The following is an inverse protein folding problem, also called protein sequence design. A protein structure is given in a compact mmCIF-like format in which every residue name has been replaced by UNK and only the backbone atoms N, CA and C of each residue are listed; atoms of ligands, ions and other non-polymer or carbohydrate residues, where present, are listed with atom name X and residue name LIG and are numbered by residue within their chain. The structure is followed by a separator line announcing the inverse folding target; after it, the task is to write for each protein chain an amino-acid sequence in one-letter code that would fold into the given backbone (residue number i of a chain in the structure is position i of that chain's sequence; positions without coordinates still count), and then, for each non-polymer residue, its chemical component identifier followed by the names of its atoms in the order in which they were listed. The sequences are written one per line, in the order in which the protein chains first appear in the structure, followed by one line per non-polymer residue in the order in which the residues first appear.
data_IF_879286724863
#
_entry.id   IF_879286724863
#
_cell.length_a   1.000
_cell.length_b   1.000
_cell.length_c   1.000
_cell.angle_alpha   90.00
_cell.angle_beta   90.00
_cell.angle_gamma   90.00
#
_symmetry.space_group_name_H-M   'P 1'
#
loop_
_entity.id
_entity.type
_entity.pdbx_description
1 polymer ?
#
# COMPACT_ATOMS: atom_id res chain seq x y z
N UNK A 1 4.91 -6.19 -16.35
CA UNK A 1 4.03 -7.53 -16.06
C UNK A 1 2.84 -7.24 -16.31
N UNK A 2 2.24 -8.27 -17.44
CA UNK A 2 0.81 -8.45 -17.62
C UNK A 2 0.00 -9.01 -16.87
N UNK A 3 -0.99 -8.16 -16.22
CA UNK A 3 -1.80 -8.62 -15.17
C UNK A 3 -3.24 -9.68 -16.43
N UNK A 4 -3.14 -10.93 -15.86
CA UNK A 4 -4.18 -11.96 -16.96
C UNK A 4 -5.33 -12.03 -15.79
N UNK A 5 -5.46 -12.25 -14.90
CA UNK A 5 -6.30 -12.16 -14.23
C UNK A 5 -6.26 -11.70 -12.74
N UNK A 6 -7.55 -10.94 -12.12
CA UNK A 6 -7.34 -10.38 -10.73
C UNK A 6 -8.34 -10.86 -10.22
N UNK A 7 -8.57 -11.32 -8.98
CA UNK A 7 -10.22 -12.34 -8.29
C UNK A 7 -9.72 -11.71 -7.19
N UNK A 8 -11.13 -11.15 -6.39
CA UNK A 8 -11.29 -11.35 -4.43
C UNK A 8 -10.97 -12.60 -4.32
N UNK A 9 -10.45 -12.95 -3.14
CA UNK A 9 -10.81 -14.11 -2.45
C UNK A 9 -11.38 -14.35 -1.25
N UNK A 10 -11.09 -13.42 -0.30
CA UNK A 10 -11.46 -13.64 1.09
C UNK A 10 -11.27 -11.44 1.91
N UNK A 11 -12.04 -11.98 2.81
CA UNK A 11 -12.14 -10.11 3.42
C UNK A 11 -12.33 -10.78 4.40
N UNK A 12 -11.33 -10.43 5.59
CA UNK A 12 -11.53 -10.87 6.95
C UNK A 12 -10.78 -9.93 7.97
N UNK A 13 -10.59 -10.13 9.48
CA UNK A 13 -10.09 -9.28 10.46
C UNK A 13 -9.05 -10.36 10.75
N UNK A 14 -8.95 -11.26 10.68
CA UNK A 14 -8.01 -12.43 11.30
C UNK A 14 -6.93 -12.95 10.43
N UNK A 15 -5.61 -12.86 11.01
CA UNK A 15 -4.63 -12.84 9.67
C UNK A 15 -4.44 -14.67 9.94
N UNK A 16 -4.83 -15.27 10.84
CA UNK A 16 -5.25 -16.72 10.44
C UNK A 16 -6.00 -17.14 9.78
N UNK A 17 -6.95 -16.23 9.71
CA UNK A 17 -7.90 -16.74 8.17
C UNK A 17 -8.04 -16.77 6.72
N UNK A 18 -6.64 -15.76 6.67
CA UNK A 18 -6.16 -15.42 5.53
C UNK A 18 -5.45 -16.57 4.70
N UNK A 19 -5.11 -16.45 3.01
CA UNK A 19 -5.09 -17.33 2.31
C UNK A 19 -4.06 -18.44 2.97
N UNK A 20 -3.84 -19.41 2.64
CA UNK A 20 -3.09 -20.71 3.04
C UNK A 20 -1.78 -20.75 1.67
N UNK A 21 -0.59 -21.37 2.08
CA UNK A 21 0.30 -21.36 1.06
C UNK A 21 0.94 -20.44 1.25
N UNK A 22 2.00 -20.47 -0.11
CA UNK A 22 3.19 -19.81 -0.19
C UNK A 22 3.32 -18.52 -1.22
N UNK A 23 2.43 -17.94 -1.79
CA UNK A 23 2.24 -17.04 -2.89
C UNK A 23 2.94 -16.36 -2.07
N UNK A 24 3.75 -14.78 -2.71
CA UNK A 24 3.90 -13.39 -2.23
C UNK A 24 2.56 -12.76 -2.08
N UNK A 25 2.44 -11.72 -0.91
CA UNK A 25 1.83 -10.98 -0.75
C UNK A 25 2.40 -9.73 -1.05
N UNK A 26 1.85 -9.35 -1.55
CA UNK A 26 2.17 -7.03 -1.95
C UNK A 26 1.07 -6.51 -1.18
N UNK A 27 1.44 -6.20 -0.02
CA UNK A 27 0.26 -4.82 1.17
C UNK A 27 -0.15 -3.80 0.77
N UNK A 28 -0.80 -2.80 0.60
CA UNK A 28 -0.74 -1.30 0.12
C UNK A 28 -2.19 -0.78 1.23
N UNK A 29 -1.56 0.04 2.04
CA UNK A 29 -2.00 1.06 3.65
C UNK A 29 -1.94 2.45 3.26
N UNK A 30 -2.64 3.29 3.93
CA UNK A 30 -2.95 4.46 3.72
C UNK A 30 -3.49 5.14 5.04
N UNK A 31 -3.41 6.70 4.71
CA UNK A 31 -4.64 7.09 4.86
C UNK A 31 -6.28 6.64 4.32
N UNK A 32 -6.87 6.94 5.50
CA UNK A 32 -8.76 7.26 4.23
C UNK A 32 -8.96 8.65 3.38
N UNK A 33 -8.94 7.53 2.28
CA UNK A 33 -9.07 9.12 0.96
C UNK A 33 -7.89 9.32 0.26
N UNK A 34 -6.81 8.31 0.41
CA UNK A 34 -5.10 8.03 0.19
C UNK A 34 -5.72 7.82 -1.68
N UNK A 35 -6.46 7.15 -2.02
CA UNK A 35 -6.76 6.62 -3.55
C UNK A 35 -6.21 4.91 -3.56
N UNK A 36 -6.04 4.74 -2.33
CA UNK A 36 -5.76 2.98 -2.65
C UNK A 36 -6.67 2.10 -3.33
N UNK A 37 -7.50 2.11 -3.54
CA UNK A 37 -8.93 1.02 -4.36
C UNK A 37 -8.68 1.48 -5.42
N UNK A 38 -8.85 3.01 -5.85
CA UNK A 38 -8.44 3.01 -7.45
C UNK A 38 -6.92 3.29 -7.50
N UNK A 39 -5.71 2.67 -6.77
CA UNK A 39 -4.43 2.50 -7.12
C UNK A 39 -4.68 1.11 -7.66
N UNK A 40 -5.30 0.29 -6.51
CA UNK A 40 -5.82 -1.20 -6.92
C UNK A 40 -6.16 -1.54 -8.02
N UNK A 41 -7.37 -0.97 -8.60
CA UNK A 41 -8.18 -1.16 -9.52
C UNK A 41 -7.38 -0.67 -10.47
N UNK A 42 -6.34 0.43 -11.01
CA UNK A 42 -5.25 0.93 -11.80
C UNK A 42 -4.56 -0.07 -12.49
N UNK A 43 -3.89 -0.63 -11.39
CA UNK A 43 -2.59 -1.63 -11.35
C UNK A 43 -2.95 -2.85 -12.17
N UNK A 44 -4.41 -3.63 -11.11
CA UNK A 44 -4.81 -4.65 -11.91
C UNK A 44 -5.72 -4.31 -13.26
N UNK A 45 -5.96 -3.16 -13.98
CA UNK A 45 -6.79 -3.01 -14.98
C UNK A 45 -8.38 -3.13 -14.98
N UNK A 46 -8.90 -3.28 -13.68
CA UNK A 46 -9.90 -3.87 -13.20
C UNK A 46 -11.23 -3.19 -12.71
N UNK A 47 -12.22 -2.18 -13.32
CA UNK A 47 -13.03 -1.62 -12.52
C UNK A 47 -13.83 -1.97 -11.71
N UNK A 48 -13.82 -1.75 -10.02
CA UNK A 48 -14.54 -2.47 -8.88
C UNK A 48 -14.14 -3.35 -8.77
N UNK A 49 -13.16 -4.00 -8.95
CA UNK A 49 -11.87 -5.35 -8.22
C UNK A 49 -11.97 -4.79 -6.58
N UNK A 50 -11.32 -3.63 -6.20
CA UNK A 50 -11.66 -3.04 -4.76
C UNK A 50 -12.41 -2.17 -4.55
N UNK A 51 -13.37 -1.84 -3.80
CA UNK A 51 -14.63 -0.62 -3.86
C UNK A 51 -13.99 0.26 -3.30
N UNK A 52 -14.11 1.22 -3.87
CA UNK A 52 -13.93 2.98 -3.58
C UNK A 52 -15.12 3.40 -2.80
N UNK A 53 -14.82 3.47 -1.72
CA UNK A 53 -15.81 4.16 -0.45
C UNK A 53 -15.18 5.25 -0.56
N UNK A 54 -17.38 6.02 -0.62
CA UNK A 54 -17.16 7.64 -0.37
C UNK A 54 -17.26 7.55 0.82
N UNK A 55 -17.17 6.22 2.03
CA UNK A 55 -17.44 6.84 3.54
C UNK A 55 -16.24 6.80 3.80
N UNK A 56 -15.34 7.65 4.53
CA UNK A 56 -14.17 7.17 5.12
C UNK A 56 -14.04 6.54 6.19
N UNK A 57 -13.21 5.54 6.06
CA UNK A 57 -13.13 4.37 7.84
C UNK A 57 -14.53 2.97 7.31
N UNK A 58 -14.78 2.96 6.57
CA UNK A 58 -15.61 1.94 6.22
C UNK A 58 -14.66 0.41 5.87
N UNK A 59 -13.56 0.42 5.42
CA UNK A 59 -12.78 -0.88 4.90
C UNK A 59 -11.97 -0.79 6.52
N UNK A 60 -12.41 -1.79 7.06
CA UNK A 60 -11.91 -2.50 8.91
C UNK A 60 -11.12 -3.82 8.36
N UNK A 61 -11.50 -4.14 6.84
CA UNK A 61 -10.70 -5.70 6.43
C UNK A 61 -9.55 -5.89 5.86
N UNK A 62 -8.87 -6.51 6.67
CA UNK A 62 -7.96 -7.06 4.97
C UNK A 62 -8.80 -8.14 4.08
N UNK A 63 -8.37 -7.08 2.53
CA UNK A 63 -8.73 -7.92 1.42
C UNK A 63 -7.88 -8.54 0.62
N UNK A 64 -8.11 -9.85 0.17
CA UNK A 64 -6.80 -10.16 -0.83
C UNK A 64 -7.73 -10.62 -2.03
N UNK A 65 -6.56 -10.25 -2.87
CA UNK A 65 -6.69 -10.22 -4.34
C UNK A 65 -6.08 -11.35 -5.33
N UNK A 66 -6.36 -12.59 -5.47
CA UNK A 66 -5.42 -13.37 -5.88
C UNK A 66 -5.12 -12.37 -7.65
N UNK A 67 -3.74 -12.43 -8.04
CA UNK A 67 -3.20 -12.02 -9.10
C UNK A 67 -2.24 -12.77 -10.08
N UNK A 68 -2.52 -13.08 -11.32
CA UNK A 68 -2.39 -14.13 -12.11
C UNK A 68 -2.06 -15.78 -11.47
N UNK A 69 -2.52 -15.94 -10.90
CA UNK A 69 -2.93 -16.75 -9.90
C UNK A 69 -1.67 -17.50 -9.45
N UNK A 70 -1.24 -16.38 -8.96
CA UNK A 70 0.54 -17.14 -8.22
C UNK A 70 0.67 -15.92 -7.25
N UNK A 71 0.24 -14.63 -7.15
CA UNK A 71 0.45 -13.75 -5.98
C UNK A 71 -0.98 -12.72 -5.47
N UNK A 72 -0.71 -11.94 -4.52
CA UNK A 72 -1.66 -11.43 -3.61
C UNK A 72 -1.24 -9.86 -3.91
N UNK A 73 -2.19 -9.47 -3.80
CA UNK A 73 -2.65 -7.96 -3.47
C UNK A 73 -3.42 -8.12 -2.43
N UNK A 74 -2.93 -7.42 -1.20
CA UNK A 74 -3.50 -7.45 0.10
C UNK A 74 -3.91 -5.79 0.40
N UNK A 75 -5.10 -5.28 0.33
CA UNK A 75 -5.78 -4.16 0.75
C UNK A 75 -6.05 -4.19 2.43
N UNK A 76 -5.08 -3.51 2.84
CA UNK A 76 -5.06 -3.17 4.41
C UNK A 76 -6.53 -2.43 5.04
N UNK A 77 -6.66 -2.15 6.46
CA UNK A 77 -7.40 -1.26 6.88
C UNK A 77 -6.88 0.44 6.60
N UNK A 78 -7.66 1.55 6.35
CA UNK A 78 -6.52 2.34 6.50
C UNK A 78 -6.31 3.47 7.88
N UNK A 79 -4.67 3.73 7.93
CA UNK A 79 -4.96 4.32 9.38
C UNK A 79 -5.63 5.77 9.69
N UNK A 80 -5.36 6.50 10.62
CA UNK A 80 -5.59 7.80 11.00
C UNK A 80 -6.81 8.47 10.96
N UNK A 81 -7.94 7.68 11.03
CA UNK A 81 -9.54 7.86 10.46
C UNK A 81 -9.92 8.48 11.74
N UNK A 82 -9.92 9.77 11.91
CA UNK A 82 -10.43 10.53 13.76
C UNK A 82 -11.74 10.24 13.79
N UNK A 83 -12.61 10.37 13.48
CA UNK A 83 -14.41 9.79 13.57
C UNK A 83 -14.83 8.56 14.27
N UNK A 84 -13.68 7.95 14.27
CA UNK A 84 -13.76 6.07 14.86
C UNK A 84 -13.43 6.55 16.88
N UNK A 85 -14.50 5.90 17.28
CA UNK A 85 -14.43 5.96 18.47
C UNK A 85 -12.97 5.46 18.87
N UNK A 86 -11.97 5.46 20.01
CA UNK A 86 -10.69 4.91 20.63
C UNK A 86 -10.69 3.76 20.28
N UNK A 87 -11.73 2.97 20.59
CA UNK A 87 -11.23 1.43 20.49
C UNK A 87 -11.56 0.84 19.21
N UNK A 88 -12.32 1.66 18.53
CA UNK A 88 -12.53 1.04 16.87
C UNK A 88 -10.95 1.59 16.11
N UNK A 89 -10.37 2.61 16.71
CA UNK A 89 -9.24 3.10 16.21
C UNK A 89 -8.11 1.75 16.36
N UNK A 90 -8.07 1.46 18.00
CA UNK A 90 -7.20 0.52 18.23
C UNK A 90 -7.34 -1.13 17.61
N UNK A 91 -8.90 -1.51 17.65
CA UNK A 91 -8.88 -2.36 16.93
C UNK A 91 -8.28 -2.67 15.39
N UNK A 92 -8.35 -1.47 14.52
CA UNK A 92 -7.52 -1.45 13.59
C UNK A 92 -6.35 -1.33 13.85
N UNK A 93 -5.82 -0.98 14.62
CA UNK A 93 -4.56 -0.53 15.04
C UNK A 93 -3.72 -1.98 15.35
N UNK A 94 -4.51 -3.14 15.72
CA UNK A 94 -3.88 -4.46 16.12
C UNK A 94 -4.25 -5.51 15.10
N UNK A 95 -5.26 -5.24 14.14
CA UNK A 95 -5.62 -5.67 13.11
C UNK A 95 -4.49 -5.70 11.68
N UNK A 96 -3.60 -4.03 11.49
CA UNK A 96 -2.78 -3.85 10.76
C UNK A 96 -1.23 -4.52 11.08
N UNK A 97 -1.22 -3.93 12.89
CA UNK A 97 0.14 -4.55 13.17
C UNK A 97 0.41 -5.76 13.12
N UNK A 98 -0.88 -6.92 12.97
CA UNK A 98 -0.85 -8.14 13.78
C UNK A 98 -0.63 -8.36 12.55
N UNK A 99 -0.84 -8.23 11.06
CA UNK A 99 -1.13 -8.42 9.97
C UNK A 99 0.71 -8.60 9.30
N UNK A 100 1.38 -7.08 9.51
CA UNK A 100 1.95 -6.47 9.20
C UNK A 100 3.18 -7.32 9.57
N UNK A 101 3.44 -8.30 11.14
CA UNK A 101 4.39 -8.67 12.36
C UNK A 101 4.32 -9.71 12.30
N UNK A 102 3.17 -10.13 11.78
CA UNK A 102 2.86 -11.77 11.83
C UNK A 102 2.73 -12.91 10.91
N UNK A 103 2.59 -12.04 9.38
CA UNK A 103 2.06 -12.85 7.99
C UNK A 103 3.77 -12.78 7.39
N UNK A 104 3.68 -14.35 7.17
CA UNK A 104 4.87 -14.40 6.38
C UNK A 104 5.29 -14.36 4.93
N UNK A 105 4.34 -14.43 4.21
CA UNK A 105 4.07 -14.47 3.04
C UNK A 105 3.75 -12.48 2.99
N UNK A 106 3.81 -11.77 3.72
CA UNK A 106 3.68 -10.68 3.25
C UNK A 106 5.39 -10.03 2.87
N UNK A 107 5.41 -10.22 1.96
CA UNK A 107 6.79 -10.06 0.86
C UNK A 107 7.50 -8.11 1.02
N UNK A 108 6.43 -6.96 0.71
CA UNK A 108 6.66 -5.85 0.66
C UNK A 108 5.45 -5.00 0.85
N UNK A 109 5.24 -3.89 1.76
CA UNK A 109 4.23 -3.28 2.13
C UNK A 109 4.50 -1.79 1.60
N UNK A 110 3.35 -1.66 0.55
CA UNK A 110 3.48 -0.08 -0.14
C UNK A 110 2.61 0.74 0.79
N UNK A 111 3.33 1.99 1.61
CA UNK A 111 2.92 2.95 1.80
C UNK A 111 2.40 3.93 1.05
N UNK A 112 1.17 4.62 0.97
CA UNK A 112 0.45 5.39 -0.23
C UNK A 112 0.05 6.54 0.90
N UNK A 113 0.67 8.08 -0.07
CA UNK A 113 0.91 8.93 0.44
C UNK A 113 0.05 9.89 -0.70
N UNK A 114 -0.72 10.64 -0.55
CA UNK A 114 -1.30 11.97 -1.30
C UNK A 114 0.13 13.00 -1.36
N UNK A 115 0.14 12.82 -2.83
CA UNK A 115 1.21 13.75 -3.08
C UNK A 115 1.47 14.93 -2.80
N UNK A 116 -0.09 15.59 -3.11
CA UNK A 116 -0.21 17.14 -2.88
C UNK A 116 0.09 17.70 -1.17
N UNK A 117 0.53 16.45 -0.70
CA UNK A 117 -0.03 17.16 1.46
C UNK A 117 1.67 16.91 1.63
N UNK A 118 1.60 17.70 2.46
CA UNK A 118 3.09 18.27 3.35
C UNK A 118 3.32 17.16 4.26
N UNK A 119 4.57 16.24 4.51
CA UNK A 119 4.40 15.51 5.22
C UNK A 119 4.08 15.55 6.69
N UNK A 120 3.28 14.37 6.93
CA UNK A 120 2.32 14.44 8.44
C UNK A 120 2.62 13.88 9.31
N UNK A 121 2.53 14.70 10.53
CA UNK A 121 3.20 13.31 11.43
C UNK A 121 3.12 12.22 11.97
N UNK A 122 2.13 11.78 11.28
CA UNK A 122 1.01 9.90 11.70
C UNK A 122 1.94 9.62 10.56
N UNK A 123 1.80 9.72 9.15
CA UNK A 123 2.75 9.38 8.34
C UNK A 123 4.47 8.87 8.60
N UNK A 124 4.77 10.17 9.16
CA UNK A 124 6.65 9.71 9.54
C UNK A 124 6.27 9.03 10.44
N UNK A 125 5.65 9.09 11.51
CA UNK A 125 5.82 8.01 12.83
C UNK A 125 5.24 6.44 12.35
N UNK A 126 4.40 6.42 11.36
CA UNK A 126 4.22 5.23 10.79
C UNK A 126 5.38 4.71 9.55
N UNK A 127 5.76 5.69 9.14
CA UNK A 127 7.35 5.02 8.65
C UNK A 127 8.49 4.54 9.26
N UNK A 128 8.36 5.56 10.60
CA UNK A 128 9.70 5.08 11.37
C UNK A 128 9.24 3.76 12.62
N UNK A 129 7.89 3.50 12.83
CA UNK A 129 7.81 2.03 13.07
C UNK A 129 8.03 1.26 12.29
N UNK A 130 7.88 0.93 10.83
CA UNK A 130 8.14 0.23 9.86
C UNK A 130 9.79 -0.62 9.79
N UNK A 131 10.11 0.56 10.16
CA UNK A 131 12.08 0.69 9.86
C UNK A 131 12.24 0.24 11.23
N UNK A 132 11.91 0.13 12.53
CA UNK A 132 12.14 0.03 13.50
C UNK A 132 11.92 -1.61 13.86
N UNK A 133 11.05 -1.70 12.81
CA UNK A 133 10.77 -3.26 13.07
C UNK A 133 11.14 -4.09 12.12
N UNK A 134 11.85 -3.99 10.83
CA UNK A 134 12.64 -3.90 9.87
C UNK A 134 11.83 -4.51 8.90
N UNK A 135 10.46 -3.94 8.73
CA UNK A 135 9.40 -4.36 7.79
C UNK A 135 10.12 -3.98 6.09
N UNK A 136 9.78 -4.62 5.51
CA UNK A 136 10.31 -4.18 3.84
C UNK A 136 8.93 -3.35 3.56
N UNK A 137 9.22 -2.24 3.19
CA UNK A 137 8.37 -1.24 1.95
C UNK A 137 8.66 -0.39 1.66
N UNK A 138 8.10 0.39 0.67
CA UNK A 138 8.26 1.21 -0.27
C UNK A 138 7.12 2.30 -0.26
N UNK A 139 7.22 3.31 -0.67
CA UNK A 139 6.71 4.41 -0.14
C UNK A 139 5.50 4.84 -2.18
N UNK A 140 4.55 4.90 -2.08
CA UNK A 140 3.42 5.79 -3.55
C UNK A 140 3.31 6.65 -3.33
N UNK A 141 3.74 7.70 -4.00
CA UNK A 141 2.90 8.54 -4.09
C UNK A 141 1.71 8.48 -5.01
N UNK A 142 0.49 8.99 -4.45
CA UNK A 142 -0.90 8.86 -5.48
C UNK A 142 -1.22 10.12 -5.76
N UNK A 143 -2.38 10.47 -6.40
CA UNK A 143 -2.89 11.65 -7.21
C UNK A 143 -1.83 12.70 -8.14
N UNK A 144 -0.76 12.30 -8.32
CA UNK A 144 0.35 12.64 -9.52
C UNK A 144 -0.59 13.69 -10.45
N UNK A 145 -1.63 13.66 -11.07
CA UNK A 145 -2.20 14.43 -11.25
C UNK A 145 -3.28 15.40 -11.30
N UNK A 146 -3.56 15.83 -10.33
CA UNK A 146 -3.79 16.78 -9.32
C UNK A 146 -3.04 18.16 -9.52
N UNK A 147 -1.24 17.48 -9.01
CA UNK A 147 -0.53 18.60 -9.55
C UNK A 147 0.25 18.99 -10.48
N UNK A 148 0.61 19.99 -11.34
CA UNK A 148 0.88 20.85 -12.37
C UNK A 148 2.41 21.26 -12.32
N UNK A 149 2.75 21.33 -13.25
CA UNK A 149 4.23 21.79 -13.58
C UNK A 149 5.37 20.94 -12.85
N UNK A 150 6.46 21.43 -11.94
CA UNK A 150 6.98 21.50 -11.52
C UNK A 150 6.98 20.82 -9.75
N UNK A 151 5.49 21.48 -9.60
CA UNK A 151 5.07 20.84 -7.99
C UNK A 151 5.22 19.46 -7.59
N UNK A 152 4.76 18.50 -8.51
CA UNK A 152 4.81 17.27 -8.43
C UNK A 152 6.31 16.98 -7.81
N UNK A 153 7.63 17.37 -8.63
CA UNK A 153 8.67 17.38 -7.99
C UNK A 153 9.05 17.63 -6.88
N UNK A 154 8.36 18.75 -6.61
CA UNK A 154 9.45 19.51 -5.48
C UNK A 154 8.54 19.37 -4.42
N UNK A 155 7.12 18.60 -4.06
CA UNK A 155 6.58 18.04 -3.40
C UNK A 155 7.46 17.18 -2.77
N UNK A 156 7.21 16.12 -3.94
CA UNK A 156 8.06 14.70 -3.99
C UNK A 156 9.71 14.84 -3.22
N UNK A 157 10.58 15.97 -3.17
CA UNK A 157 11.86 16.35 -2.96
C UNK A 157 11.51 16.58 -1.41
N UNK A 158 11.04 17.60 -0.87
CA UNK A 158 10.22 18.02 0.26
C UNK A 158 10.02 16.68 1.00
N UNK A 159 9.14 16.05 0.93
CA UNK A 159 8.91 14.28 1.79
C UNK A 159 10.09 13.53 1.45
N UNK A 160 11.18 13.66 0.87
CA UNK A 160 12.57 12.67 0.96
C UNK A 160 13.11 13.54 1.72
N UNK A 161 13.48 14.76 1.57
CA UNK A 161 14.53 15.41 2.36
C UNK A 161 13.89 15.17 3.74
N UNK A 162 12.59 15.63 4.17
CA UNK A 162 12.08 15.43 5.10
C UNK A 162 12.59 13.74 6.08
N UNK A 163 12.05 12.61 5.02
CA UNK A 163 12.57 11.38 5.90
C UNK A 163 14.27 11.24 5.89
N UNK A 164 14.69 11.71 5.02
CA UNK A 164 16.45 11.88 5.18
C UNK A 164 16.81 12.20 6.88
N UNK A 165 16.16 13.35 7.47
CA UNK A 165 16.14 13.71 8.78
C UNK A 165 16.19 12.16 9.74
N UNK A 166 15.56 11.54 9.39
CA UNK A 166 15.72 9.91 10.26
C UNK A 166 16.23 8.96 9.56
N UNK A 167 16.34 9.15 8.06
CA UNK A 167 16.74 7.41 7.44
C UNK A 167 17.96 7.59 6.42
N UNK A 168 19.20 6.82 6.93
CA UNK A 168 20.47 7.04 6.05
C UNK A 168 20.17 6.85 4.99
N UNK A 169 19.59 5.89 4.07
CA UNK A 169 19.51 5.15 2.86
C UNK A 169 17.27 5.41 2.74
N UNK A 170 17.36 6.00 1.83
CA UNK A 170 15.73 6.03 1.66
C UNK A 170 14.91 4.86 1.28
N UNK A 171 13.86 4.41 1.47
CA UNK A 171 12.97 3.46 0.81
C UNK A 171 13.13 4.18 -0.86
N UNK A 172 12.50 2.67 -1.44
CA UNK A 172 12.12 2.57 -2.68
C UNK A 172 10.95 3.85 -3.09
N UNK A 173 10.12 4.36 -4.00
CA UNK A 173 9.11 4.99 -3.78
C UNK A 173 8.69 5.07 -5.25
N UNK A 174 7.74 5.41 -5.96
CA UNK A 174 6.94 5.53 -6.63
C UNK A 174 6.21 6.41 -6.85
N UNK A 175 5.72 7.34 -7.89
CA UNK A 175 4.79 8.93 -8.58
C UNK A 175 3.68 8.04 -9.16
N UNK A 176 2.45 8.07 -8.55
CA UNK A 176 1.47 7.43 -9.41
C UNK A 176 0.22 8.27 -9.98
N UNK A 177 -0.35 8.09 -10.56
CA UNK A 177 -1.89 8.62 -10.63
C UNK A 177 -2.43 7.48 -11.51
N UNK A 178 -3.98 7.61 -10.58
CA UNK A 178 -4.88 6.46 -11.13
C UNK A 178 -6.18 6.90 -12.00
N UNK A 179 -5.63 8.40 -12.55
CA UNK A 179 -6.29 8.84 -13.64
C UNK A 179 -5.94 8.56 -14.68
N UNK A 180 -4.71 8.58 -14.64
CA UNK A 180 -3.98 8.55 -15.99
C UNK A 180 -2.85 7.57 -16.39
N UNK A 181 -2.60 6.93 -15.32
CA UNK A 181 -2.40 5.43 -15.42
C UNK A 181 -0.11 5.31 -14.83
N UNK A 182 0.10 6.33 -14.66
CA UNK A 182 1.22 6.96 -14.18
C UNK A 182 1.84 6.30 -13.52
N UNK A 183 2.27 5.59 -13.40
CA UNK A 183 3.75 4.72 -12.47
C UNK A 183 3.06 3.63 -12.66
N UNK A 184 2.30 3.38 -13.14
CA UNK A 184 1.86 1.75 -13.34
C UNK A 184 2.98 0.10 -13.74
N UNK A 185 3.89 0.66 -14.68
CA UNK A 185 4.25 0.05 -15.11
C UNK A 185 5.94 -0.29 -14.53
N UNK A 186 5.88 0.98 -13.94
CA UNK A 186 7.19 0.93 -12.79
C UNK A 186 6.57 -0.31 -11.31
N UNK A 187 5.41 0.33 -11.11
CA UNK A 187 5.70 -0.45 -9.74
C UNK A 187 5.16 -1.81 -10.13
N UNK A 188 4.56 -2.21 -10.93
CA UNK A 188 4.40 -3.37 -11.78
C UNK A 188 5.55 -4.28 -11.60
N UNK A 189 6.60 -3.53 -12.77
CA UNK A 189 7.94 -4.30 -12.40
C UNK A 189 8.59 -3.82 -11.82
N UNK A 190 8.61 -3.53 -10.63
CA UNK A 190 9.04 -3.69 -9.20
C UNK A 190 8.79 -5.18 -8.69
N UNK A 191 7.20 -4.92 -8.65
CA UNK A 191 6.61 -6.36 -7.95
C UNK A 191 7.44 -7.77 -8.84
N UNK A 192 7.23 -7.62 -10.21
CA UNK A 192 7.74 -8.32 -10.87
C UNK A 192 9.06 -9.08 -10.20
N UNK A 193 10.05 -8.22 -10.60
CA UNK A 193 11.47 -8.78 -10.05
C UNK A 193 11.45 -9.35 -8.80
N UNK A 194 10.89 -8.52 -7.44
CA UNK A 194 10.90 -9.34 -6.71
C UNK A 194 10.38 -10.91 -6.66
N UNK A 195 9.06 -10.84 -7.34
CA UNK A 195 8.86 -12.32 -7.32
C UNK A 195 9.46 -13.04 -8.50
N UNK A 196 10.43 -12.59 -9.39
CA UNK A 196 11.43 -13.40 -10.27
C UNK A 196 12.65 -14.12 -9.23
N UNK A 197 12.92 -13.10 -7.83
CA UNK A 197 13.95 -13.18 -7.09
C UNK A 197 13.32 -14.25 -5.94
N UNK A 198 11.99 -14.40 -5.51
CA UNK A 198 11.95 -15.53 -4.70
C UNK A 198 11.52 -17.05 -5.53
N UNK A 199 11.21 -16.92 -6.80
CA UNK A 199 11.24 -17.80 -7.35
C UNK A 199 12.46 -18.80 -8.07
N UNK A 200 13.22 -18.08 -7.67
CA UNK A 200 14.87 -18.31 -7.96
C UNK A 200 15.65 -18.92 -6.93
N UNK A 201 15.12 -18.55 -5.82
CA UNK A 201 15.47 -19.21 -4.81
C UNK A 201 14.90 -20.31 -4.31
N UNK A 202 13.71 -20.74 -4.74
CA UNK A 202 13.02 -22.09 -4.42
C UNK A 202 12.96 -23.33 -5.12
#
# INVERSE_FOLDING_TARGET
MEITSAEFVISNTDVKKCPGGTFPEYAFIGRSNVGKSSLINMLTGRKGLAMTSATPGETMLINHFLINKNWYIVDLPGYGYAKRGQKGQEQIQRIIETYILQREQMTCLFVLVDSRHEPQAIDLAFIEWLGENGVPFAIVFTKADKLKGGRINSNIRHYLEKLREQWEELPPHFITSSENRMGRDELLGYIEQINKEINSKS
#
